data_IF_193349148944
#
_entry.id   IF_193349148944
#
_cell.length_a   1.000
_cell.length_b   1.000
_cell.length_c   1.000
_cell.angle_alpha   90.00
_cell.angle_beta   90.00
_cell.angle_gamma   90.00
#
_symmetry.space_group_name_H-M   'P 1'
#
loop_
_entity.id
_entity.type
_entity.pdbx_description
1 polymer ?
#
# COMPACT_ATOMS: atom_id res chain seq x y z
N UNK A 1 10.33 8.02 -10.86
CA UNK A 1 9.66 6.28 -11.36
C UNK A 1 10.90 5.64 -11.01
N UNK A 2 10.70 4.06 -10.35
CA UNK A 2 12.29 3.48 -10.58
C UNK A 2 11.94 2.33 -11.93
N UNK A 3 13.20 1.83 -12.30
CA UNK A 3 13.48 1.16 -13.34
C UNK A 3 12.19 0.13 -14.19
N UNK A 4 11.46 0.29 -15.43
CA UNK A 4 10.51 -0.95 -14.74
C UNK A 4 9.35 -0.69 -13.93
N UNK A 5 9.26 0.84 -13.53
CA UNK A 5 7.52 0.92 -12.99
C UNK A 5 6.74 1.29 -14.22
N UNK A 6 5.57 1.99 -14.21
CA UNK A 6 4.51 2.65 -14.56
C UNK A 6 4.09 3.40 -13.62
N UNK A 7 3.19 4.04 -14.15
CA UNK A 7 2.70 5.46 -13.05
C UNK A 7 1.16 4.93 -12.93
N UNK A 8 1.10 4.47 -11.55
CA UNK A 8 -0.34 4.37 -11.20
C UNK A 8 -1.51 5.29 -11.39
N UNK A 9 -2.08 4.29 -12.35
CA UNK A 9 -3.89 5.07 -12.86
C UNK A 9 -4.84 4.15 -12.20
N UNK A 10 -5.90 4.86 -12.69
CA UNK A 10 -7.22 3.85 -11.98
C UNK A 10 -7.74 2.93 -13.05
N UNK A 11 -6.89 2.95 -14.13
CA UNK A 11 -7.06 1.16 -14.76
C UNK A 11 -5.81 0.30 -14.63
N UNK A 12 -4.31 0.41 -14.12
CA UNK A 12 -3.69 -0.27 -14.36
C UNK A 12 -3.05 -0.55 -12.38
N UNK A 13 -4.18 0.01 -11.58
CA UNK A 13 -4.22 -1.08 -10.18
C UNK A 13 -4.42 -1.98 -10.02
N UNK A 14 -3.85 -3.14 -8.81
CA UNK A 14 -4.42 -4.33 -8.63
C UNK A 14 -5.55 -4.15 -8.17
N UNK A 15 -6.65 -5.19 -8.56
CA UNK A 15 -7.71 -5.26 -7.52
C UNK A 15 -7.34 -6.06 -6.26
N UNK A 16 -7.85 -5.15 -5.33
CA UNK A 16 -7.82 -5.23 -3.99
C UNK A 16 -9.12 -5.25 -3.49
N UNK A 17 -9.25 -6.39 -2.66
CA UNK A 17 -10.66 -6.84 -1.80
C UNK A 17 -10.32 -6.72 -0.69
N UNK A 18 -11.48 -6.24 0.09
CA UNK A 18 -11.42 -6.34 1.54
C UNK A 18 -11.33 -7.79 2.52
N UNK A 19 -11.83 -8.57 1.45
CA UNK A 19 -10.81 -10.01 2.30
C UNK A 19 -9.30 -10.26 2.28
N UNK A 20 -8.82 -9.72 1.21
CA UNK A 20 -7.39 -9.69 1.31
C UNK A 20 -6.70 -9.15 2.40
N UNK A 21 -7.36 -7.31 2.32
CA UNK A 21 -7.00 -6.98 3.75
C UNK A 21 -7.09 -7.77 5.44
N UNK A 22 -8.43 -7.95 5.43
CA UNK A 22 -8.76 -8.78 6.57
C UNK A 22 -7.80 -9.55 6.71
N UNK A 23 -7.43 -11.00 6.23
CA UNK A 23 -6.83 -12.01 6.03
C UNK A 23 -5.24 -11.43 5.91
N UNK A 24 -4.63 -10.84 5.36
CA UNK A 24 -3.30 -9.30 6.26
C UNK A 24 -3.24 -9.05 7.39
N UNK A 25 -4.41 -7.95 8.01
CA UNK A 25 -4.39 -7.78 9.79
C UNK A 25 -4.46 -9.23 10.44
N UNK A 26 -5.43 -10.39 9.86
CA UNK A 26 -5.51 -11.70 10.59
C UNK A 26 -3.88 -12.54 11.04
N UNK A 27 -3.19 -12.25 9.94
CA UNK A 27 -2.19 -12.82 9.74
C UNK A 27 -0.62 -12.21 10.40
N UNK A 28 -0.91 -10.29 10.51
CA UNK A 28 0.22 -10.05 11.30
C UNK A 28 -0.01 -9.28 12.44
N UNK A 29 0.93 -9.76 13.73
CA UNK A 29 0.78 -9.31 15.04
C UNK A 29 1.09 -8.35 14.90
N UNK A 30 1.75 -7.49 14.01
CA UNK A 30 2.59 -6.49 14.23
C UNK A 30 1.63 -5.29 13.92
N UNK A 31 0.32 -5.55 13.30
CA UNK A 31 -0.54 -4.31 13.46
C UNK A 31 -1.15 -3.37 14.44
N UNK A 32 -0.23 -2.26 14.65
CA UNK A 32 -0.98 -2.00 16.16
C UNK A 32 -2.78 -0.75 15.74
N UNK A 33 -3.71 -1.18 16.48
CA UNK A 33 -5.16 -0.22 16.62
C UNK A 33 -5.18 1.04 16.23
N UNK A 34 -3.91 1.66 16.84
CA UNK A 34 -3.42 3.18 16.97
C UNK A 34 -3.14 3.79 15.38
N UNK A 35 -2.65 2.59 14.71
CA UNK A 35 -2.96 2.90 13.27
C UNK A 35 -3.61 3.11 12.34
N UNK A 36 -4.98 2.95 13.15
CA UNK A 36 -6.44 3.33 12.25
C UNK A 36 -7.09 4.34 12.94
N UNK A 37 -6.40 5.32 13.51
CA UNK A 37 -7.10 6.43 14.28
C UNK A 37 -6.39 7.75 12.91
N UNK A 38 -7.50 8.06 12.08
CA UNK A 38 -7.76 9.29 11.25
C UNK A 38 -7.80 10.52 11.65
N UNK A 39 -6.40 11.61 11.06
CA UNK A 39 -6.89 12.59 10.99
C UNK A 39 -8.08 13.06 10.51
N UNK A 40 -8.24 14.51 10.48
CA UNK A 40 -9.47 15.16 9.84
C UNK A 40 -8.71 15.85 8.98
N UNK A 41 -9.42 15.66 7.93
CA UNK A 41 -9.19 16.13 6.40
C UNK A 41 -7.58 15.57 6.12
N UNK A 42 -7.19 13.95 5.87
CA UNK A 42 -6.16 13.07 5.60
C UNK A 42 -6.58 13.09 4.22
N UNK A 43 -7.27 13.00 3.71
CA UNK A 43 -8.08 12.53 2.08
C UNK A 43 -7.36 13.55 0.80
N UNK A 44 -6.92 14.47 1.36
CA UNK A 44 -5.92 15.29 -0.08
C UNK A 44 -4.43 15.09 -0.04
N UNK A 45 -3.98 15.00 0.93
CA UNK A 45 -2.44 14.61 1.22
C UNK A 45 -1.95 13.10 1.92
N UNK A 46 -3.26 11.94 1.53
CA UNK A 46 -3.23 11.10 1.95
C UNK A 46 -1.74 9.93 1.04
N UNK A 47 -1.78 9.97 -0.41
CA UNK A 47 -1.11 9.64 -1.23
C UNK A 47 -0.29 10.39 -2.34
N UNK A 48 1.03 10.48 -2.11
CA UNK A 48 1.55 11.37 -2.62
C UNK A 48 1.96 10.81 -4.68
N UNK A 49 2.13 9.70 -4.48
CA UNK A 49 2.62 8.96 -6.04
C UNK A 49 2.92 7.58 -5.42
N UNK A 50 2.21 7.16 -6.72
CA UNK A 50 2.25 5.38 -6.45
C UNK A 50 2.51 5.18 -8.22
N UNK A 51 3.34 4.13 -8.34
CA UNK A 51 4.10 3.75 -9.42
C UNK A 51 3.90 1.94 -9.02
N UNK A 52 3.85 1.35 -10.37
CA UNK A 52 3.33 0.01 -10.34
C UNK A 52 4.24 -0.91 -11.63
N UNK A 53 4.78 -2.29 -10.82
CA UNK A 53 5.50 -2.95 -11.97
C UNK A 53 4.92 -4.19 -11.74
N UNK A 54 3.86 -5.22 -12.97
CA UNK A 54 3.51 -6.20 -12.80
C UNK A 54 4.98 -7.31 -13.54
N UNK A 55 5.45 -7.72 -12.70
CA UNK A 55 6.26 -9.46 -13.31
C UNK A 55 5.41 -10.76 -13.20
N UNK A 56 4.66 -11.45 -14.46
CA UNK A 56 3.76 -12.52 -14.49
C UNK A 56 2.72 -12.11 -13.87
N UNK A 57 2.44 -13.10 -12.89
CA UNK A 57 1.34 -12.93 -11.91
C UNK A 57 1.31 -11.77 -10.47
N UNK A 58 2.74 -11.37 -10.27
CA UNK A 58 3.09 -10.61 -9.34
C UNK A 58 2.72 -9.28 -9.54
N UNK A 59 1.82 -8.27 -8.78
CA UNK A 59 2.02 -7.19 -8.96
C UNK A 59 2.44 -6.38 -7.77
N UNK A 60 3.34 -5.96 -7.73
CA UNK A 60 4.17 -4.65 -7.28
C UNK A 60 4.05 -3.25 -6.99
N UNK A 61 3.45 -2.72 -6.44
CA UNK A 61 2.87 -1.40 -5.64
C UNK A 61 3.57 -0.15 -5.00
N UNK A 62 4.54 0.62 -5.41
CA UNK A 62 5.18 0.98 -4.63
C UNK A 62 4.31 2.90 -4.20
N UNK A 63 4.37 3.14 -3.76
CA UNK A 63 3.90 4.43 -3.27
C UNK A 63 4.65 5.24 -1.87
N UNK A 64 4.13 6.41 -1.90
CA UNK A 64 4.83 7.65 -1.21
C UNK A 64 3.50 8.05 0.06
N UNK A 65 3.10 7.35 1.16
CA UNK A 65 2.40 7.58 1.86
C UNK A 65 2.51 8.58 2.47
N UNK A 66 1.45 9.90 3.07
CA UNK A 66 1.63 10.76 3.93
C UNK A 66 0.97 9.70 5.54
N UNK A 67 1.64 9.61 6.69
CA UNK A 67 1.25 9.15 7.61
C UNK A 67 -0.35 9.63 8.23
N UNK A 68 -1.11 8.74 8.27
CA UNK A 68 -2.45 9.18 8.57
C UNK A 68 -2.36 9.58 10.22
N UNK A 69 -1.50 8.97 11.40
CA UNK A 69 -1.70 8.35 12.71
C UNK A 69 -0.80 9.76 13.05
N UNK A 70 -0.71 10.46 13.69
CA UNK A 70 0.33 11.64 14.58
C UNK A 70 1.53 11.23 15.41
N UNK A 71 1.75 9.93 14.75
CA UNK A 71 3.12 9.02 15.13
C UNK A 71 3.61 9.50 14.62
N UNK A 72 3.92 9.82 13.16
CA UNK A 72 4.99 9.79 12.03
C UNK A 72 4.27 11.01 11.40
N UNK A 73 5.35 12.33 10.98
CA UNK A 73 5.08 13.39 10.55
C UNK A 73 6.20 13.10 9.19
N UNK A 74 6.79 12.54 9.07
CA UNK A 74 7.39 12.52 7.66
C UNK A 74 6.43 11.57 6.85
N UNK A 75 6.61 11.69 5.33
CA UNK A 75 6.18 10.78 4.14
C UNK A 75 7.06 9.86 4.08
N UNK A 76 6.92 8.49 3.84
CA UNK A 76 7.47 7.14 3.95
C UNK A 76 6.73 6.47 2.58
N UNK A 77 8.13 5.83 2.02
CA UNK A 77 7.77 4.83 0.83
C UNK A 77 7.20 3.46 1.42
N UNK A 78 5.91 3.27 0.77
CA UNK A 78 5.36 1.66 1.15
C UNK A 78 5.43 0.82 -0.09
N UNK A 79 5.99 -0.56 0.02
CA UNK A 79 5.93 -1.39 -0.90
C UNK A 79 5.19 -2.56 -0.83
N UNK A 80 4.11 -2.61 -1.74
CA UNK A 80 3.46 -3.64 -1.69
C UNK A 80 3.28 -4.79 -2.57
N UNK A 81 3.36 -5.77 -2.41
CA UNK A 81 3.48 -6.94 -3.58
C UNK A 81 2.42 -8.03 -3.38
N UNK A 82 1.99 -8.20 -4.40
CA UNK A 82 0.15 -8.77 -4.32
C UNK A 82 0.11 -9.77 -5.28
N UNK A 83 0.05 -10.82 -5.18
CA UNK A 83 -0.92 -11.72 -6.08
C UNK A 83 -1.70 -11.38 -7.12
N UNK A 84 -1.74 -11.29 -8.00
CA UNK A 84 -3.44 -11.15 -8.88
C UNK A 84 -4.46 -11.99 -9.16
N UNK A 85 -3.63 -13.59 -9.14
CA UNK A 85 -4.64 -14.44 -9.48
C UNK A 85 -5.15 -15.41 -8.12
N UNK A 86 -4.19 -15.03 -7.04
CA UNK A 86 -4.67 -15.59 -5.35
C UNK A 86 -5.72 -14.63 -4.71
N UNK A 87 -5.37 -13.54 -5.21
CA UNK A 87 -5.69 -12.49 -4.55
C UNK A 87 -5.83 -12.29 -3.38
N UNK A 88 -4.01 -12.23 -2.89
CA UNK A 88 -3.56 -12.28 -1.66
C UNK A 88 -2.28 -11.10 -1.55
N UNK A 89 -2.19 -10.50 -0.79
CA UNK A 89 -1.12 -10.00 -0.45
C UNK A 89 0.33 -11.09 0.26
N UNK A 90 1.19 -10.54 -0.50
CA UNK A 90 2.77 -11.36 -0.60
C UNK A 90 3.73 -11.00 0.33
N UNK A 91 3.92 -10.09 0.34
CA UNK A 91 4.61 -8.88 1.15
C UNK A 91 4.30 -7.66 1.48
N UNK A 92 4.27 -6.82 2.51
CA UNK A 92 4.39 -5.26 2.76
C UNK A 92 5.30 -4.21 3.06
N UNK A 93 5.99 -3.23 2.83
CA UNK A 93 7.01 -3.36 3.75
C UNK A 93 7.29 -1.55 3.30
N UNK A 94 7.95 -1.19 4.77
CA UNK A 94 7.89 0.41 4.80
C UNK A 94 9.21 0.47 4.56
N UNK A 95 9.46 1.84 3.86
CA UNK A 95 10.78 2.28 3.82
C UNK A 95 10.60 3.56 4.44
N UNK A 96 11.56 3.89 5.63
CA UNK A 96 11.76 5.15 6.44
C UNK A 96 13.15 5.74 5.97
#
# INVERSE_FOLDING_TARGET
MDEGYEKGLSDNLPKIDGLMVDLYFAKNSEFFAAEILARDNYGDDAVGYVQIRRTDNTCTVKCRITPEHLLRTKPYHCSLVCDENEEKFLDVTCDD
#
